data_IF_746113470681
#
_entry.id   IF_746113470681
#
_cell.length_a   1.000
_cell.length_b   1.000
_cell.length_c   1.000
_cell.angle_alpha   90.00
_cell.angle_beta   90.00
_cell.angle_gamma   90.00
#
_symmetry.space_group_name_H-M   'P 1'
#
loop_
_entity.id
_entity.type
_entity.pdbx_description
1 polymer ?
#
# COMPACT_ATOMS: atom_id res chain seq x y z
N UNK A 1 -11.21 15.84 39.08
CA UNK A 1 -12.63 15.60 38.54
C UNK A 1 -12.18 15.05 37.43
N UNK A 2 -12.12 13.59 36.81
CA UNK A 2 -11.06 13.36 35.98
C UNK A 2 -12.03 13.50 34.64
N UNK A 3 -11.11 13.72 33.73
CA UNK A 3 -12.33 14.21 32.74
C UNK A 3 -12.38 13.35 31.55
N UNK A 4 -14.09 12.51 32.12
CA UNK A 4 -14.50 11.26 31.58
C UNK A 4 -14.95 11.71 29.95
N UNK A 5 -14.91 13.37 29.51
CA UNK A 5 -15.91 13.98 28.33
C UNK A 5 -13.93 13.48 27.04
N UNK A 6 -13.08 14.37 28.07
CA UNK A 6 -11.55 14.07 27.08
C UNK A 6 -11.24 12.50 26.56
N UNK A 7 -11.52 11.33 27.50
CA UNK A 7 -11.05 10.13 27.80
C UNK A 7 -12.36 9.45 26.47
N UNK A 8 -13.96 9.58 26.99
CA UNK A 8 -14.83 9.21 25.94
C UNK A 8 -14.35 9.68 24.24
N UNK A 9 -14.44 10.98 24.16
CA UNK A 9 -14.01 11.45 22.54
C UNK A 9 -13.07 10.62 21.99
N UNK A 10 -11.87 10.74 22.61
CA UNK A 10 -10.97 10.00 22.79
C UNK A 10 -10.97 8.30 21.78
N UNK A 11 -11.70 7.74 22.76
CA UNK A 11 -12.09 5.99 22.93
C UNK A 11 -12.98 6.29 21.39
N UNK A 12 -13.78 6.98 21.01
CA UNK A 12 -14.50 7.28 19.76
C UNK A 12 -13.74 7.14 18.44
N UNK A 13 -13.29 8.46 18.37
CA UNK A 13 -12.02 8.62 17.55
C UNK A 13 -11.35 7.15 16.92
N UNK A 14 -10.72 6.89 18.17
CA UNK A 14 -9.72 5.75 17.95
C UNK A 14 -11.00 4.28 17.39
N UNK A 15 -12.15 4.30 17.80
CA UNK A 15 -12.78 3.31 17.05
C UNK A 15 -13.15 3.58 15.84
N UNK A 16 -13.34 4.93 15.02
CA UNK A 16 -13.90 4.96 14.01
C UNK A 16 -12.59 5.20 13.10
N UNK A 17 -11.71 5.58 13.22
CA UNK A 17 -10.28 4.93 12.65
C UNK A 17 -9.80 3.16 12.12
N UNK A 18 -9.97 2.73 13.95
CA UNK A 18 -9.64 1.43 13.13
C UNK A 18 -10.72 0.72 12.43
N UNK A 19 -11.86 0.74 12.55
CA UNK A 19 -13.26 -0.04 12.07
C UNK A 19 -12.94 0.83 10.65
N UNK A 20 -12.67 1.63 10.26
CA UNK A 20 -12.01 2.23 8.47
C UNK A 20 -11.08 1.20 8.37
N UNK A 21 -9.97 1.25 8.71
CA UNK A 21 -8.38 1.30 9.01
C UNK A 21 -8.25 -0.69 8.60
N UNK A 22 -9.27 -1.12 9.55
CA UNK A 22 -9.45 -2.68 9.28
C UNK A 22 -10.49 -2.96 7.95
N UNK A 23 -11.46 -1.95 7.52
CA UNK A 23 -11.78 -2.46 6.25
C UNK A 23 -11.06 -2.42 5.02
N UNK A 24 -10.08 -0.83 5.17
CA UNK A 24 -9.29 -0.96 4.38
C UNK A 24 -7.86 -1.78 4.01
N UNK A 25 -7.91 -2.60 4.97
CA UNK A 25 -6.74 -3.54 4.91
C UNK A 25 -7.19 -5.00 4.71
N UNK A 26 -8.42 -5.18 5.10
CA UNK A 26 -9.64 -6.08 4.18
C UNK A 26 -9.75 -6.13 3.10
N UNK A 27 -9.97 -4.99 2.56
CA UNK A 27 -10.20 -4.97 0.76
C UNK A 27 -8.58 -4.64 0.25
N UNK A 28 -7.72 -4.21 1.19
CA UNK A 28 -6.59 -4.42 0.02
C UNK A 28 -5.53 -6.17 0.22
N UNK A 29 -6.06 -6.74 0.94
CA UNK A 29 -5.85 -8.51 1.03
C UNK A 29 -6.63 -8.96 0.16
N UNK A 30 -7.72 -8.74 0.15
CA UNK A 30 -8.44 -9.32 -0.74
C UNK A 30 -7.87 -8.69 -2.51
N UNK A 31 -7.24 -7.73 -2.52
CA UNK A 31 -7.16 -7.18 -3.97
C UNK A 31 -5.60 -7.93 -4.22
N UNK A 32 -4.59 -7.71 -3.10
CA UNK A 32 -4.04 -8.34 -3.05
C UNK A 32 -3.82 -9.89 -3.40
N UNK A 33 -4.48 -10.62 -2.70
CA UNK A 33 -4.84 -12.51 -2.90
C UNK A 33 -4.77 -12.75 -4.56
N UNK A 34 -6.21 -11.55 -5.27
CA UNK A 34 -6.09 -11.52 -6.57
C UNK A 34 -5.21 -12.03 -7.30
N UNK A 35 -3.93 -10.96 -7.35
CA UNK A 35 -2.69 -11.00 -8.10
C UNK A 35 -2.13 -12.34 -8.35
N UNK A 36 -2.42 -13.25 -7.53
CA UNK A 36 -1.86 -14.68 -7.61
C UNK A 36 -3.09 -15.56 -8.35
N UNK A 37 -4.59 -15.19 -7.75
CA UNK A 37 -5.55 -15.94 -8.22
C UNK A 37 -5.78 -15.56 -10.22
N UNK A 38 -5.32 -14.63 -10.43
CA UNK A 38 -5.26 -13.99 -11.59
C UNK A 38 -4.68 -15.33 -13.01
N UNK A 39 -2.94 -15.22 -12.15
CA UNK A 39 -2.38 -16.24 -13.49
C UNK A 39 -3.01 -17.86 -12.76
N UNK A 40 -3.49 -18.39 -11.82
CA UNK A 40 -4.00 -19.64 -11.29
C UNK A 40 -5.34 -19.91 -12.02
N UNK A 41 -6.00 -18.80 -12.13
CA UNK A 41 -7.16 -19.06 -12.99
C UNK A 41 -6.63 -19.77 -14.31
N UNK A 42 -5.79 -18.89 -15.24
CA UNK A 42 -5.54 -18.98 -16.07
C UNK A 42 -4.80 -20.73 -16.37
N UNK A 43 -4.14 -21.03 -15.38
CA UNK A 43 -3.79 -22.63 -15.18
C UNK A 43 -4.80 -23.47 -14.94
N UNK A 44 -5.79 -23.21 -14.62
CA UNK A 44 -7.05 -23.95 -14.49
C UNK A 44 -7.81 -23.69 -15.65
N UNK A 45 -7.70 -22.88 -16.66
CA UNK A 45 -8.74 -22.90 -17.84
C UNK A 45 -10.32 -22.22 -18.01
N UNK A 46 -10.18 -21.46 -16.46
CA UNK A 46 -10.89 -20.06 -16.19
C UNK A 46 -10.75 -18.65 -17.00
N UNK A 47 -10.39 -18.90 -18.38
CA UNK A 47 -9.70 -17.20 -18.96
C UNK A 47 -10.62 -16.48 -18.68
N UNK A 48 -11.82 -16.61 -18.99
CA UNK A 48 -13.06 -15.09 -19.20
C UNK A 48 -12.61 -14.65 -17.57
N UNK A 49 -12.19 -15.36 -16.45
CA UNK A 49 -13.20 -15.03 -14.93
C UNK A 49 -11.17 -14.55 -14.72
N UNK A 50 -9.99 -15.04 -15.48
CA UNK A 50 -8.94 -14.17 -15.24
C UNK A 50 -8.56 -13.22 -15.86
N UNK A 51 -8.96 -12.76 -17.18
CA UNK A 51 -9.50 -11.45 -17.65
C UNK A 51 -9.73 -10.41 -17.44
N UNK A 52 -11.01 -11.24 -16.66
CA UNK A 52 -11.73 -9.75 -15.46
C UNK A 52 -10.69 -9.00 -15.16
N UNK A 53 -10.07 -10.09 -14.11
CA UNK A 53 -9.55 -9.62 -12.84
C UNK A 53 -8.13 -9.07 -13.24
N UNK A 54 -7.37 -9.24 -14.86
CA UNK A 54 -6.22 -8.79 -15.38
C UNK A 54 -6.48 -7.29 -15.93
N UNK A 55 -7.63 -7.37 -16.07
CA UNK A 55 -8.58 -5.92 -16.41
C UNK A 55 -8.91 -4.74 -15.44
N UNK A 56 -9.09 -5.40 -14.26
CA UNK A 56 -8.76 -4.39 -13.05
C UNK A 56 -7.70 -4.23 -12.62
N UNK A 57 -6.40 -4.87 -12.66
CA UNK A 57 -5.23 -4.43 -12.11
C UNK A 57 -4.39 -3.61 -13.43
N UNK A 58 -5.17 -3.59 -14.88
CA UNK A 58 -5.00 -2.75 -16.06
C UNK A 58 -5.28 -1.24 -15.31
N UNK A 59 -5.94 -1.19 -14.31
CA UNK A 59 -5.93 0.41 -14.26
C UNK A 59 -5.02 1.15 -13.55
N UNK A 60 -4.44 0.20 -12.84
CA UNK A 60 -3.40 0.61 -11.62
C UNK A 60 -1.95 0.38 -12.35
N UNK A 61 -1.73 -1.28 -13.29
CA UNK A 61 -0.65 -1.87 -13.81
C UNK A 61 -0.28 -1.83 -15.38
N UNK A 62 0.75 -1.78 -15.70
CA UNK A 62 0.53 -1.95 -17.36
C UNK A 62 0.94 -3.08 -17.99
N UNK A 63 1.24 -4.40 -16.30
CA UNK A 63 1.55 -6.00 -17.05
C UNK A 63 2.74 -6.66 -17.74
N UNK A 64 3.48 -5.56 -17.59
CA UNK A 64 4.50 -6.49 -18.90
C UNK A 64 4.75 -7.40 -18.56
N UNK A 65 4.90 -8.59 -18.99
CA UNK A 65 5.80 -9.76 -18.64
C UNK A 65 6.71 -9.98 -17.95
N UNK A 66 7.81 -8.55 -18.90
CA UNK A 66 9.48 -8.96 -18.70
C UNK A 66 9.19 -8.39 -17.43
N UNK A 67 8.35 -7.67 -16.32
CA UNK A 67 8.57 -6.86 -14.97
C UNK A 67 7.82 -7.47 -14.37
N UNK A 68 6.81 -8.80 -14.30
CA UNK A 68 6.73 -9.74 -13.78
C UNK A 68 6.78 -11.02 -12.73
N UNK A 69 6.48 -11.57 -12.28
CA UNK A 69 6.90 -12.62 -11.94
C UNK A 69 6.23 -13.88 -12.17
N UNK A 70 6.96 -15.09 -12.58
CA UNK A 70 5.46 -15.88 -13.37
C UNK A 70 4.90 -16.92 -11.94
N UNK A 71 3.84 -17.07 -12.32
CA UNK A 71 2.74 -17.68 -11.22
C UNK A 71 2.07 -19.11 -11.98
N UNK A 72 2.82 -20.11 -11.52
CA UNK A 72 2.28 -21.29 -12.20
C UNK A 72 2.78 -21.56 -14.16
N UNK A 73 3.71 -20.69 -14.52
CA UNK A 73 4.01 -20.35 -15.85
C UNK A 73 3.36 -18.92 -15.97
N UNK A 74 2.23 -18.54 -15.55
CA UNK A 74 1.83 -16.68 -15.73
C UNK A 74 2.08 -15.97 -15.05
N UNK A 75 2.24 -14.93 -16.02
CA UNK A 75 2.59 -13.26 -15.20
C UNK A 75 1.41 -13.36 -14.14
N UNK A 76 1.91 -12.75 -13.37
CA UNK A 76 1.43 -12.40 -11.74
C UNK A 76 0.28 -11.30 -12.20
N UNK A 77 -0.95 -11.08 -11.60
CA UNK A 77 -1.97 -9.63 -11.93
C UNK A 77 -1.64 -8.25 -12.24
N UNK A 78 -0.45 -8.43 -11.48
CA UNK A 78 0.91 -6.97 -11.53
C UNK A 78 1.99 -6.92 -11.66
N UNK A 79 3.14 -6.12 -12.05
CA UNK A 79 4.46 -6.35 -12.32
C UNK A 79 5.11 -6.05 -10.76
N UNK A 80 6.42 -6.76 -10.61
CA UNK A 80 6.69 -6.81 -9.40
C UNK A 80 7.12 -5.53 -8.18
N UNK A 81 6.92 -4.25 -9.25
CA UNK A 81 6.91 -3.21 -8.28
C UNK A 81 5.58 -2.47 -7.67
N UNK A 82 4.30 -3.31 -8.66
CA UNK A 82 3.08 -2.74 -7.89
C UNK A 82 3.20 -3.96 -6.67
N UNK A 83 3.15 -5.40 -7.42
CA UNK A 83 3.39 -5.98 -5.85
C UNK A 83 3.94 -5.68 -4.61
N UNK A 84 4.61 -5.13 -4.56
CA UNK A 84 5.75 -4.74 -3.54
C UNK A 84 5.40 -3.68 -2.85
N UNK A 85 4.75 -2.49 -3.63
CA UNK A 85 4.07 -1.60 -3.03
C UNK A 85 2.66 -2.04 -2.59
N UNK A 86 1.93 -2.88 -2.64
CA UNK A 86 0.42 -3.46 -2.02
C UNK A 86 0.97 -4.04 -0.82
N UNK A 87 2.16 -5.06 -1.33
CA UNK A 87 2.79 -5.79 0.09
C UNK A 87 2.97 -5.23 1.17
N UNK A 88 4.06 -4.16 0.98
CA UNK A 88 4.41 -3.39 1.87
C UNK A 88 3.61 -2.31 2.53
N UNK A 89 2.54 -2.11 1.68
CA UNK A 89 1.31 -1.34 2.12
C UNK A 89 0.53 -2.07 3.52
N UNK A 90 0.28 -3.24 3.12
CA UNK A 90 -0.42 -3.99 3.85
C UNK A 90 0.76 -4.19 5.32
N UNK A 91 1.38 -4.84 4.94
CA UNK A 91 2.39 -4.35 5.98
C UNK A 91 2.83 -3.93 7.21
N UNK A 92 3.44 -2.47 6.85
CA UNK A 92 3.03 -1.37 7.29
C UNK A 92 2.32 -1.12 7.88
N UNK A 93 0.85 -0.90 7.64
CA UNK A 93 -0.76 -0.54 7.48
C UNK A 93 -1.18 -1.53 8.59
N UNK A 94 -0.48 -2.57 9.10
CA UNK A 94 -1.05 -3.82 10.32
C UNK A 94 -0.20 -3.14 11.29
N UNK A 95 0.80 -2.25 11.26
CA UNK A 95 1.92 -1.54 12.19
C UNK A 95 0.66 -0.65 13.00
N UNK A 96 -0.15 0.14 12.53
CA UNK A 96 -1.43 1.25 12.43
C UNK A 96 -2.48 0.43 13.42
N UNK A 97 -2.55 -0.74 13.50
CA UNK A 97 -3.70 -1.03 14.60
C UNK A 97 -2.90 -0.63 15.76
N UNK A 98 -1.86 -1.00 15.97
CA UNK A 98 -1.38 -0.94 17.67
C UNK A 98 -1.74 0.53 17.79
N UNK A 99 -2.02 1.03 19.12
CA UNK A 99 -2.06 2.26 19.67
C UNK A 99 -0.85 3.23 19.62
N UNK A 100 -0.19 2.39 20.05
CA UNK A 100 1.38 2.96 20.45
C UNK A 100 2.11 4.11 19.40
N UNK A 101 1.94 2.79 18.02
CA UNK A 101 2.16 3.40 17.01
C UNK A 101 1.44 4.83 16.38
N UNK A 102 -0.02 4.22 16.61
CA UNK A 102 -1.01 5.90 16.15
C UNK A 102 -0.80 6.92 17.09
N UNK A 103 -0.17 6.61 18.60
CA UNK A 103 0.01 7.95 19.08
C UNK A 103 1.30 8.49 18.70
N UNK A 104 2.35 7.44 18.41
CA UNK A 104 3.82 8.22 17.93
C UNK A 104 3.43 8.95 17.33
N UNK A 105 2.73 8.63 16.00
CA UNK A 105 2.07 9.42 14.37
C UNK A 105 1.71 10.56 14.64
N UNK A 106 0.56 10.87 16.34
CA UNK A 106 0.06 12.24 16.35
C UNK A 106 1.21 13.35 16.93
N UNK A 107 2.61 12.54 17.18
CA UNK A 107 2.85 13.88 17.80
C UNK A 107 3.56 14.74 16.89
N UNK A 108 4.24 16.20 17.69
CA UNK A 108 4.49 16.96 16.77
C UNK A 108 6.44 16.91 16.34
N UNK A 109 6.90 15.99 17.02
CA UNK A 109 7.90 15.43 16.32
C UNK A 109 7.88 14.62 15.18
N UNK A 110 6.57 14.37 15.19
CA UNK A 110 6.90 12.77 13.96
C UNK A 110 6.55 13.70 12.59
N UNK A 111 5.89 14.98 13.05
CA UNK A 111 5.26 15.53 11.74
C UNK A 111 6.43 16.95 11.45
N UNK A 112 7.13 17.14 12.20
CA UNK A 112 8.79 17.94 11.67
C UNK A 112 9.87 17.13 11.30
N UNK A 113 9.80 15.86 12.03
CA UNK A 113 11.01 15.18 11.39
C UNK A 113 10.75 13.39 10.35
N UNK A 114 9.70 13.39 11.07
CA UNK A 114 9.23 11.60 10.09
C UNK A 114 8.65 11.67 9.23
N UNK A 115 7.50 12.70 9.09
CA UNK A 115 6.89 13.00 7.51
C UNK A 115 7.68 13.36 6.37
N UNK A 116 8.63 14.25 6.11
CA UNK A 116 9.32 14.36 5.17
C UNK A 116 10.18 12.55 4.85
N UNK A 117 10.62 12.06 6.13
CA UNK A 117 11.58 10.75 5.38
C UNK A 117 10.01 10.29 4.75
N UNK A 118 8.91 9.84 5.15
CA UNK A 118 8.16 8.90 4.42
C UNK A 118 8.02 9.41 3.31
N UNK A 119 7.91 10.71 2.78
CA UNK A 119 7.43 11.66 1.15
C UNK A 119 9.10 11.29 1.14
N UNK A 120 9.84 11.49 1.13
CA UNK A 120 11.48 10.75 0.88
C UNK A 120 11.06 9.41 0.44
N UNK A 121 10.58 8.81 1.06
CA UNK A 121 10.58 7.54 0.45
C UNK A 121 9.40 6.87 -0.73
N UNK A 122 8.65 7.89 -1.12
CA UNK A 122 8.40 7.90 -2.26
C UNK A 122 8.65 8.22 -3.69
N UNK A 123 10.07 9.22 -3.51
CA UNK A 123 10.62 9.51 -4.24
C UNK A 123 12.09 8.41 -5.38
N UNK A 124 12.03 7.54 -4.94
CA UNK A 124 12.96 6.59 -5.73
C UNK A 124 12.25 5.82 -6.61
N UNK A 125 10.85 5.72 -6.21
CA UNK A 125 10.00 5.10 -7.34
C UNK A 125 9.73 6.42 -8.59
N UNK A 126 9.58 7.65 -7.75
CA UNK A 126 9.21 8.99 -8.98
C UNK A 126 10.17 9.06 -9.43
N UNK A 127 11.18 9.18 -9.15
CA UNK A 127 12.90 9.29 -9.82
C UNK A 127 12.71 8.35 -11.45
N UNK A 128 12.61 7.10 -10.66
CA UNK A 128 12.72 5.61 -11.64
C UNK A 128 11.61 5.53 -12.23
N UNK A 129 10.54 6.19 -11.97
CA UNK A 129 9.13 6.10 -13.21
C UNK A 129 9.91 7.42 -13.98
N UNK A 130 10.46 8.68 -13.82
CA UNK A 130 10.22 9.78 -14.16
C UNK A 130 11.90 9.80 -15.34
N UNK A 131 12.90 8.75 -14.82
CA UNK A 131 13.89 8.42 -15.55
C UNK A 131 13.44 7.83 -17.12
N UNK A 132 12.80 6.82 -16.64
CA UNK A 132 11.79 6.28 -17.71
C UNK A 132 11.37 6.62 -19.00
N UNK A 133 10.61 7.79 -18.59
CA UNK A 133 10.21 8.58 -19.55
C UNK A 133 11.35 8.85 -20.45
N UNK A 134 12.45 9.99 -20.07
CA UNK A 134 13.19 10.31 -20.92
C UNK A 134 14.39 9.39 -21.38
N UNK A 135 14.70 8.45 -21.02
CA UNK A 135 15.51 7.28 -21.50
C UNK A 135 15.17 6.42 -21.76
N UNK A 136 15.95 5.04 -21.86
CA UNK A 136 16.11 3.44 -22.74
C UNK A 136 16.41 2.53 -21.63
N UNK A 137 16.62 3.61 -20.07
CA UNK A 137 16.78 2.34 -18.79
C UNK A 137 15.89 2.07 -18.41
N UNK A 138 15.90 0.91 -18.22
CA UNK A 138 14.83 -0.01 -17.61
C UNK A 138 15.66 -0.75 -16.15
N UNK A 139 14.83 -0.47 -15.05
CA UNK A 139 15.23 -1.07 -13.84
C UNK A 139 15.32 -2.49 -13.96
N UNK A 140 15.57 -3.49 -13.06
CA UNK A 140 15.74 -4.52 -12.64
C UNK A 140 14.65 -5.27 -12.05
N UNK A 141 14.46 -6.22 -11.69
CA UNK A 141 12.95 -6.69 -11.20
C UNK A 141 13.13 -6.67 -9.38
N UNK A 142 14.65 -6.61 -9.30
CA UNK A 142 15.09 -6.40 -7.75
C UNK A 142 15.18 -4.79 -7.81
N UNK A 143 15.44 -4.09 -8.07
CA UNK A 143 15.08 -2.50 -8.17
C UNK A 143 13.46 -2.48 -7.99
N UNK A 144 12.78 -2.45 -8.98
CA UNK A 144 11.44 -2.57 -8.99
C UNK A 144 11.10 -3.29 -7.60
N UNK A 145 11.26 -3.87 -6.62
CA UNK A 145 10.73 -4.37 -5.80
C UNK A 145 10.79 -3.89 -4.69
N UNK A 146 12.53 -3.12 -4.55
CA UNK A 146 12.80 -2.35 -3.56
C UNK A 146 12.56 -0.73 -3.39
N UNK A 147 12.38 -0.22 -4.53
CA UNK A 147 11.88 1.08 -4.99
C UNK A 147 10.03 0.89 -4.68
N UNK A 148 9.71 -0.14 -5.00
CA UNK A 148 8.32 -0.27 -4.45
C UNK A 148 7.69 -0.64 -2.85
N UNK A 149 8.57 -0.94 -2.38
CA UNK A 149 9.08 -1.90 -1.07
C UNK A 149 8.87 0.11 -0.18
N UNK A 150 9.59 1.06 -0.48
CA UNK A 150 9.71 1.98 0.35
C UNK A 150 8.96 3.17 -0.06
N UNK A 151 8.25 2.53 -1.45
CA UNK A 151 6.94 3.39 -1.79
C UNK A 151 5.65 3.09 -0.87
N UNK A 152 5.45 1.69 -0.43
CA UNK A 152 4.26 0.96 0.31
C UNK A 152 4.38 1.50 1.72
N UNK A 153 5.39 1.35 2.41
CA UNK A 153 5.63 2.08 3.51
C UNK A 153 5.39 3.40 3.70
N UNK A 154 6.20 4.19 2.74
CA UNK A 154 5.86 5.75 2.73
C UNK A 154 4.45 6.12 2.55
N UNK A 155 3.25 5.30 1.75
CA UNK A 155 2.04 5.65 1.40
C UNK A 155 1.33 4.78 2.63
N UNK A 156 1.74 4.14 3.34
CA UNK A 156 0.25 3.71 4.48
C UNK A 156 1.03 3.99 5.56
N UNK A 157 2.14 4.69 5.89
CA UNK A 157 2.28 5.90 7.05
C UNK A 157 1.52 7.14 6.86
N UNK A 158 1.64 7.66 5.50
CA UNK A 158 1.48 8.78 5.33
C UNK A 158 -0.48 9.21 4.99
N UNK A 159 -0.85 7.68 4.22
CA UNK A 159 -2.29 7.73 4.93
C UNK A 159 -2.88 7.85 6.11
N UNK A 160 -2.32 6.78 6.98
CA UNK A 160 -2.77 6.72 8.34
C UNK A 160 -1.99 7.81 8.98
N UNK A 161 -1.72 8.87 8.59
CA UNK A 161 -1.32 9.63 9.19
C UNK A 161 -2.43 10.73 9.52
N UNK A 162 -2.92 10.71 7.49
CA UNK A 162 -4.05 11.62 7.25
C UNK A 162 -5.10 11.59 7.94
N UNK A 163 -5.58 10.19 8.11
CA UNK A 163 -7.19 9.88 8.28
C UNK A 163 -6.68 10.09 9.95
N UNK A 164 -5.66 9.69 10.41
CA UNK A 164 -6.14 9.89 12.03
C UNK A 164 -6.00 11.39 12.34
N UNK A 165 -5.55 13.01 11.76
CA UNK A 165 -5.47 13.76 11.61
C UNK A 165 -6.36 14.21 11.30
N UNK A 166 -7.32 13.84 10.22
CA UNK A 166 -8.64 14.15 9.91
C UNK A 166 -10.16 13.02 11.24
N UNK A 167 -9.35 12.36 11.58
CA UNK A 167 -10.47 12.01 12.46
C UNK A 167 -10.41 12.26 14.28
N UNK A 168 -9.32 13.28 14.32
CA UNK A 168 -8.96 13.93 16.03
C UNK A 168 -9.09 15.62 15.95
N UNK A 169 -10.04 15.66 14.25
CA UNK A 169 -10.32 17.13 14.10
C UNK A 169 -11.39 17.51 14.43
N UNK A 170 -12.05 16.48 14.46
CA UNK A 170 -13.93 17.42 14.87
C UNK A 170 -14.04 16.80 16.34
#
# INVERSE_FOLDING_TARGET
MVNNRSDFSSFTEDKVFLTCWIAFLALMLIFFSGIFIAPILVRLGADRIAEVLYKIYRISCHQLPSRSWLVCGNKMGVCVRCFSIYLFLIISGFALLFKGIRIWLLQKRFLRFVLPVFILLLSPLLIDGFIQLFTSWESNNFLRFLTGAFSGIGTSFILGYLVLRVANSN
#
